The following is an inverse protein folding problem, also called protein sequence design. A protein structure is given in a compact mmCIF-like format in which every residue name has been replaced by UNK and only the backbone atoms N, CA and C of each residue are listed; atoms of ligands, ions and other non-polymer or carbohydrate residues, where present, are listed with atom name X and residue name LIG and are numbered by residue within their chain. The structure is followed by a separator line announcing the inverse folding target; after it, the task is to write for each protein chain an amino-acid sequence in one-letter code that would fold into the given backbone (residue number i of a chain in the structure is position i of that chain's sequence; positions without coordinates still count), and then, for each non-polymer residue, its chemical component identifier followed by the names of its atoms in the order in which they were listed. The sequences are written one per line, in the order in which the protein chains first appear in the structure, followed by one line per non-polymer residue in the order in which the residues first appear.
data_IF_694507222620
#
_entry.id   IF_694507222620
#
_cell.length_a   1.000
_cell.length_b   1.000
_cell.length_c   1.000
_cell.angle_alpha   90.00
_cell.angle_beta   90.00
_cell.angle_gamma   90.00
#
_symmetry.space_group_name_H-M   'P 1'
#
loop_
_entity.id
_entity.type
_entity.pdbx_description
1 polymer ?
#
# COMPACT_ATOMS: atom_id res chain seq x y z
N UNK A 1 5.73 10.54 -7.72
CA UNK A 1 6.26 9.47 -6.43
C UNK A 1 4.82 9.60 -5.47
N UNK A 2 3.63 8.61 -5.29
CA UNK A 2 2.74 8.64 -4.48
C UNK A 2 3.43 7.63 -3.14
N UNK A 3 2.35 7.70 -1.90
CA UNK A 3 2.92 6.09 -1.01
C UNK A 3 2.07 6.04 -0.17
N UNK A 4 1.47 4.55 -0.15
CA UNK A 4 0.37 3.93 0.86
C UNK A 4 -0.10 4.52 1.42
N UNK A 5 0.73 5.57 2.44
CA UNK A 5 0.45 6.54 3.02
C UNK A 5 -1.05 7.37 2.91
N UNK A 6 -1.04 8.06 1.26
CA UNK A 6 -2.00 8.51 0.84
C UNK A 6 -3.43 7.91 0.66
N UNK A 7 -3.42 7.17 1.94
CA UNK A 7 -4.83 6.02 2.14
C UNK A 7 -5.13 6.91 3.81
N UNK A 8 -3.93 7.04 4.65
CA UNK A 8 -3.75 7.70 5.91
C UNK A 8 -3.96 7.01 6.78
N UNK A 9 -3.33 5.37 6.60
CA UNK A 9 -3.46 4.18 7.62
C UNK A 9 -2.65 4.73 8.67
N UNK A 10 -1.14 5.52 8.14
CA UNK A 10 -0.31 5.69 9.66
C UNK A 10 -1.12 6.11 10.44
N UNK A 11 -1.99 6.89 10.55
CA UNK A 11 -2.28 7.83 11.72
C UNK A 11 -1.52 8.76 12.38
N UNK A 12 -1.56 9.42 13.38
CA UNK A 12 -0.58 10.39 13.97
C UNK A 12 0.24 9.29 15.21
N UNK A 13 1.27 9.51 15.82
CA UNK A 13 2.23 9.52 16.63
C UNK A 13 1.43 9.07 18.40
N UNK A 14 0.40 10.03 18.02
CA UNK A 14 -0.47 9.77 19.72
C UNK A 14 -1.50 8.48 19.51
N UNK A 15 -1.86 7.75 18.39
CA UNK A 15 -2.39 6.66 17.96
C UNK A 15 -1.61 5.53 17.90
N UNK A 16 -0.45 5.40 17.99
CA UNK A 16 0.83 4.56 17.48
C UNK A 16 1.19 4.41 19.47
N UNK A 17 1.01 5.50 19.98
CA UNK A 17 1.81 4.80 21.77
C UNK A 17 0.33 4.55 22.49
N UNK A 18 -0.91 4.16 21.56
CA UNK A 18 -1.88 4.22 22.01
C UNK A 18 -2.22 2.62 21.63
N UNK A 19 -1.81 2.53 21.11
CA UNK A 19 -2.13 1.02 20.05
C UNK A 19 -3.58 1.09 19.65
N UNK A 20 -3.44 2.31 18.43
CA UNK A 20 -4.66 2.88 18.19
C UNK A 20 -4.11 2.95 16.44
N UNK A 21 -5.07 2.31 15.68
CA UNK A 21 -5.07 2.02 14.24
C UNK A 21 -6.15 2.58 13.72
N UNK A 22 -5.62 3.81 12.62
CA UNK A 22 -7.07 4.07 11.56
C UNK A 22 -7.89 3.35 10.96
N UNK A 23 -8.81 2.38 10.91
CA UNK A 23 -9.05 1.08 10.50
C UNK A 23 -9.49 1.93 8.94
N UNK A 24 -8.89 1.06 7.85
CA UNK A 24 -9.51 1.29 6.04
C UNK A 24 -10.99 1.01 5.88
N UNK A 25 -11.65 1.21 5.20
CA UNK A 25 -13.04 0.76 4.93
C UNK A 25 -13.32 -0.66 4.56
N UNK A 26 -12.42 -1.07 3.97
CA UNK A 26 -12.01 -3.14 4.02
C UNK A 26 -11.03 -3.55 3.55
N UNK A 27 -10.74 -4.54 4.11
CA UNK A 27 -9.64 -5.40 3.40
C UNK A 27 -10.04 -6.31 2.38
N UNK A 28 -8.91 -6.83 1.17
CA UNK A 28 -8.16 -6.23 0.64
C UNK A 28 -8.14 -4.71 0.44
N UNK A 29 -7.42 -3.67 0.84
CA UNK A 29 -7.24 -2.45 0.22
C UNK A 29 -6.66 -2.19 -0.93
N UNK A 30 -7.49 -1.55 -2.19
CA UNK A 30 -7.18 -1.61 -4.04
C UNK A 30 -7.65 0.31 -4.23
N UNK A 31 -7.25 0.31 -5.01
CA UNK A 31 -7.21 1.95 -5.68
C UNK A 31 -8.25 2.62 -5.29
N UNK A 32 -9.25 2.14 -5.02
CA UNK A 32 -10.77 2.89 -4.90
C UNK A 32 -11.17 3.01 -3.15
N UNK A 33 -9.98 2.37 -2.43
CA UNK A 33 -9.87 2.80 -0.29
C UNK A 33 -9.90 3.70 -0.48
N UNK A 34 -10.72 4.58 0.38
CA UNK A 34 -10.65 6.25 1.00
C UNK A 34 -9.71 6.35 1.47
N UNK A 35 -9.75 7.48 1.73
CA UNK A 35 -8.39 8.33 2.88
C UNK A 35 -8.84 8.62 3.80
N UNK A 36 -7.70 8.39 5.18
CA UNK A 36 -8.17 8.71 6.36
C UNK A 36 -7.01 9.77 6.99
N UNK A 37 -6.78 10.15 6.14
CA UNK A 37 -5.13 11.08 6.08
C UNK A 37 -5.52 12.26 7.17
N UNK A 38 -4.55 12.17 8.48
CA UNK A 38 -4.93 13.02 9.58
C UNK A 38 -3.37 13.89 9.44
N UNK A 39 -2.29 13.18 8.80
CA UNK A 39 -0.83 14.20 9.29
C UNK A 39 -0.48 14.70 7.86
N UNK A 40 0.60 15.88 7.88
CA UNK A 40 1.03 16.59 6.41
C UNK A 40 1.65 15.51 5.33
N UNK A 41 2.17 14.85 5.66
CA UNK A 41 2.92 13.63 4.34
C UNK A 41 1.68 12.83 3.41
N UNK A 42 0.83 12.36 4.95
CA UNK A 42 -0.30 11.88 3.92
C UNK A 42 -0.98 12.58 3.21
N UNK A 43 -1.59 13.74 3.81
CA UNK A 43 -2.16 14.88 2.73
C UNK A 43 -1.31 15.05 1.95
N UNK A 44 -0.46 15.49 1.84
CA UNK A 44 0.42 15.77 0.49
C UNK A 44 0.41 15.00 -0.49
N UNK A 45 0.68 13.37 -0.51
CA UNK A 45 0.53 12.49 -1.43
C UNK A 45 -1.00 12.53 -1.95
N UNK A 46 -2.17 12.12 -0.67
CA UNK A 46 -3.30 12.52 -1.55
C UNK A 46 -3.76 13.72 -2.03
N UNK A 47 -3.50 14.12 -1.75
CA UNK A 47 -3.67 15.62 -2.58
C UNK A 47 -2.47 15.97 -3.84
N UNK A 48 -1.93 15.41 -3.87
CA UNK A 48 -0.95 14.87 -5.25
C UNK A 48 -1.57 14.32 -6.06
N UNK A 49 -1.99 12.74 -5.64
CA UNK A 49 -2.84 12.25 -6.75
C UNK A 49 -4.44 12.91 -6.94
N UNK A 50 -4.81 14.18 -6.36
CA UNK A 50 -5.31 14.77 -7.13
C UNK A 50 -5.62 15.61 -7.90
N UNK A 51 -4.01 16.20 -7.80
CA UNK A 51 -3.32 17.06 -8.87
C UNK A 51 -3.57 16.22 -9.83
N UNK A 52 -3.01 14.78 -9.75
CA UNK A 52 -3.11 13.92 -11.25
C UNK A 52 -4.32 13.85 -11.44
N UNK A 53 -5.40 13.70 -11.14
CA UNK A 53 -6.77 13.56 -11.86
C UNK A 53 -6.85 15.08 -12.66
N UNK A 54 -6.66 16.18 -11.86
CA UNK A 54 -6.86 17.28 -12.88
C UNK A 54 -5.94 17.44 -13.95
N UNK A 55 -5.15 16.86 -14.19
CA UNK A 55 -3.86 16.97 -15.33
C UNK A 55 -4.34 15.95 -16.25
N UNK A 56 -5.05 14.77 -15.64
CA UNK A 56 -5.35 13.81 -17.23
C UNK A 56 -6.56 14.64 -17.34
N UNK A 57 -7.58 14.92 -16.19
CA UNK A 57 -8.70 15.31 -17.00
C UNK A 57 -8.40 16.30 -18.41
N UNK A 58 -7.53 17.50 -17.97
CA UNK A 58 -7.17 18.56 -18.84
C UNK A 58 -6.51 17.95 -20.27
N UNK A 59 -5.42 16.68 -20.17
CA UNK A 59 -4.94 15.98 -20.82
C UNK A 59 -5.37 14.38 -20.94
N UNK A 60 -6.50 14.06 -21.93
CA UNK A 60 -6.93 12.62 -21.86
C UNK A 60 -5.80 11.59 -22.59
N UNK A 61 -4.70 12.45 -23.09
CA UNK A 61 -3.52 11.33 -23.93
C UNK A 61 -2.75 11.31 -22.33
N UNK A 62 -2.60 11.62 -21.72
CA UNK A 62 -1.60 11.67 -21.03
C UNK A 62 -1.73 10.52 -19.78
N UNK A 63 -0.44 9.68 -19.68
CA UNK A 63 -0.88 8.66 -18.92
C UNK A 63 -0.03 8.72 -17.55
N UNK A 64 -0.91 9.30 -16.45
CA UNK A 64 -0.19 9.07 -15.35
C UNK A 64 0.04 8.32 -14.13
N UNK A 65 1.15 7.95 -13.70
CA UNK A 65 0.55 6.87 -12.15
C UNK A 65 1.17 7.52 -11.10
N UNK A 66 0.10 7.30 -9.90
CA UNK A 66 0.72 7.33 -9.16
C UNK A 66 0.95 6.11 -7.94
N UNK A 67 2.50 5.94 -7.92
CA UNK A 67 3.19 4.73 -7.44
C UNK A 67 2.65 4.84 -5.87
N UNK A 68 1.85 4.25 -5.35
CA UNK A 68 1.62 3.93 -3.58
C UNK A 68 3.14 3.06 -3.05
N UNK A 69 4.08 3.59 -3.16
CA UNK A 69 5.21 2.42 -2.93
C UNK A 69 4.68 1.62 -1.27
N UNK A 70 5.02 0.85 -0.97
CA UNK A 70 5.13 0.19 0.83
C UNK A 70 6.49 0.70 1.46
N UNK A 71 6.73 -0.12 2.10
CA UNK A 71 8.05 0.18 3.18
C UNK A 71 8.75 -0.80 1.82
N UNK A 72 10.04 0.03 1.25
CA UNK A 72 11.00 -0.28 0.28
C UNK A 72 12.24 -1.01 0.65
N UNK A 73 12.62 -2.50 0.83
CA UNK A 73 13.26 -3.22 1.58
C UNK A 73 14.37 -3.29 -0.05
N UNK A 74 16.11 -3.77 0.78
CA UNK A 74 16.89 -4.15 0.42
C UNK A 74 17.13 -5.94 0.94
N UNK A 75 17.91 -6.50 0.10
CA UNK A 75 18.44 -7.92 0.54
C UNK A 75 19.41 -7.88 2.28
N UNK A 76 20.00 -6.58 2.47
CA UNK A 76 20.20 -6.59 3.48
C UNK A 76 19.20 -6.86 4.65
N UNK A 77 17.85 -5.39 4.63
CA UNK A 77 16.91 -6.01 5.10
C UNK A 77 15.95 -7.19 5.55
N UNK A 78 16.14 -7.75 4.54
CA UNK A 78 15.15 -9.36 4.17
C UNK A 78 16.05 -10.55 5.16
N UNK A 79 17.71 -9.66 5.09
CA UNK A 79 18.28 -11.19 5.89
C UNK A 79 17.97 -11.07 7.45
N UNK A 80 17.82 -9.55 7.75
CA UNK A 80 17.57 -9.08 9.25
C UNK A 80 16.22 -9.84 9.89
N UNK A 81 14.86 -9.63 9.19
CA UNK A 81 13.82 -10.26 8.92
C UNK A 81 13.95 -11.40 9.21
N UNK A 82 14.60 -12.01 8.53
CA UNK A 82 14.57 -13.58 8.47
C UNK A 82 15.68 -14.04 10.04
N UNK A 83 15.91 -13.34 10.59
CA UNK A 83 17.01 -13.01 11.95
C UNK A 83 15.96 -13.33 13.15
N UNK A 84 14.65 -12.26 13.00
CA UNK A 84 13.59 -11.87 13.76
C UNK A 84 12.34 -11.95 12.92
N UNK A 85 11.41 -12.42 12.46
CA UNK A 85 10.44 -12.51 11.98
C UNK A 85 8.91 -12.18 13.17
N UNK A 86 8.30 -11.15 12.21
CA UNK A 86 7.64 -10.96 13.03
C UNK A 86 5.96 -11.34 13.70
N UNK A 87 6.44 -11.36 14.87
CA UNK A 87 5.24 -12.66 15.36
C UNK A 87 4.42 -11.97 16.39
N UNK A 88 4.72 -10.69 16.57
CA UNK A 88 3.32 -9.62 17.09
C UNK A 88 2.87 -8.62 16.31
N UNK A 89 1.30 -9.07 15.97
CA UNK A 89 0.52 -8.19 14.82
C UNK A 89 0.34 -6.68 15.21
N UNK A 90 0.56 -6.10 16.38
CA UNK A 90 0.58 -4.67 16.76
C UNK A 90 2.29 -4.04 16.11
N UNK A 91 3.14 -5.53 16.00
CA UNK A 91 4.71 -4.24 15.17
C UNK A 91 4.25 -3.82 13.44
N UNK A 92 4.36 -2.91 13.01
CA UNK A 92 4.46 -2.15 11.88
C UNK A 92 2.76 -2.73 11.39
N UNK A 93 1.95 -2.60 12.41
CA UNK A 93 0.45 -2.70 11.58
C UNK A 93 0.18 -1.19 10.70
N UNK A 94 0.41 -0.47 11.26
CA UNK A 94 0.43 1.11 10.35
C UNK A 94 0.89 0.63 9.16
N UNK A 95 1.61 -0.13 8.60
CA UNK A 95 1.72 -0.56 6.48
C UNK A 95 1.69 -1.94 6.83
N UNK A 96 0.14 -2.59 7.18
CA UNK A 96 -0.17 -3.31 7.44
C UNK A 96 0.70 -4.80 6.87
N UNK A 97 1.40 -4.48 7.23
CA UNK A 97 2.60 -5.45 7.53
C UNK A 97 2.93 -6.01 5.99
N UNK A 98 3.10 -5.05 4.88
CA UNK A 98 3.80 -5.14 3.55
C UNK A 98 4.76 -4.22 3.10
N UNK A 99 5.08 -4.57 2.28
CA UNK A 99 6.41 -4.30 1.62
C UNK A 99 6.44 -4.28 0.19
N UNK A 100 7.85 -3.90 -0.20
CA UNK A 100 8.39 -4.00 -1.53
C UNK A 100 9.52 -4.19 -1.80
N UNK A 101 10.03 -5.33 -2.29
CA UNK A 101 11.70 -5.10 -2.96
C UNK A 101 12.21 -4.14 -3.51
N UNK A 102 13.28 -2.95 -3.56
CA UNK A 102 14.18 -2.05 -3.77
C UNK A 102 14.00 -2.17 -5.47
N UNK A 103 14.05 -3.53 -6.01
CA UNK A 103 14.60 -3.63 -7.55
C UNK A 103 13.03 -3.99 -7.90
N UNK A 104 11.89 -4.53 -7.77
CA UNK A 104 10.49 -4.71 -8.01
C UNK A 104 9.87 -3.11 -7.66
N UNK A 105 10.26 -2.48 -7.07
CA UNK A 105 9.71 -1.00 -7.18
C UNK A 105 10.28 -0.19 -8.25
N UNK A 106 11.69 -0.36 -8.59
CA UNK A 106 12.47 0.12 -9.73
C UNK A 106 11.77 -0.12 -11.24
N UNK A 107 11.76 -1.85 -10.82
CA UNK A 107 10.87 -2.49 -11.99
C UNK A 107 9.42 -1.75 -12.78
N UNK A 108 8.64 -1.59 -12.21
CA UNK A 108 7.33 -1.22 -11.45
C UNK A 108 7.13 0.14 -12.85
N UNK A 109 8.56 1.06 -12.07
CA UNK A 109 8.25 2.65 -12.42
C UNK A 109 9.04 2.25 -13.37
N UNK A 110 9.90 1.84 -14.61
CA UNK A 110 10.51 1.27 -15.53
C UNK A 110 8.97 0.95 -16.72
N UNK A 111 8.43 -0.16 -16.19
CA UNK A 111 7.73 -0.90 -16.97
C UNK A 111 6.42 0.31 -17.18
N UNK A 112 6.14 0.88 -16.08
CA UNK A 112 5.12 1.95 -16.39
C UNK A 112 5.21 3.34 -17.47
N UNK A 113 6.36 3.78 -17.64
CA UNK A 113 7.14 3.99 -18.59
C UNK A 113 7.07 3.64 -19.75
N UNK A 114 7.63 2.62 -19.71
CA UNK A 114 7.65 1.95 -20.83
C UNK A 114 6.35 1.59 -22.10
N UNK A 115 5.95 1.11 -21.10
CA UNK A 115 4.29 0.96 -22.02
C UNK A 115 3.58 1.89 -22.15
N UNK A 116 3.01 2.54 -23.16
CA UNK A 116 2.18 3.02 -24.01
C UNK A 116 0.98 2.68 -24.21
N UNK A 117 0.32 1.92 -23.75
CA UNK A 117 -1.16 1.19 -23.69
C UNK A 117 -1.69 1.58 -23.32
N UNK A 118 -1.48 2.54 -21.69
CA UNK A 118 -2.48 2.59 -21.10
C UNK A 118 -2.65 4.75 -20.94
N UNK A 119 -3.93 5.36 -20.44
CA UNK A 119 -3.97 6.40 -20.72
C UNK A 119 -4.97 6.76 -19.30
N UNK A 120 -4.98 8.13 -18.68
CA UNK A 120 -5.38 8.56 -17.46
C UNK A 120 -4.58 8.79 -16.44
N UNK A 121 -4.83 9.31 -15.22
CA UNK A 121 -4.66 8.44 -14.22
C UNK A 121 -4.58 7.47 -13.46
N UNK A 122 -3.71 6.32 -13.19
CA UNK A 122 -4.05 5.54 -11.88
C UNK A 122 -2.97 5.66 -10.74
N UNK A 123 -3.81 5.09 -9.47
CA UNK A 123 -3.21 4.81 -8.49
C UNK A 123 -2.91 3.41 -8.14
N UNK A 124 -1.79 3.33 -8.41
CA UNK A 124 -1.00 1.66 -8.23
C UNK A 124 -0.37 1.45 -6.99
N UNK A 125 -1.08 0.60 -6.02
CA UNK A 125 -0.26 0.27 -5.14
C UNK A 125 1.18 -1.22 -5.74
N UNK A 126 2.18 -0.50 -5.07
CA UNK A 126 2.86 -1.18 -5.03
C UNK A 126 4.06 -2.02 -4.53
N UNK A 127 3.45 -3.26 -3.78
CA UNK A 127 4.02 -4.18 -3.11
C UNK A 127 4.10 -5.48 -3.55
N UNK A 128 4.78 -6.33 -2.61
CA UNK A 128 4.89 -7.77 -2.80
C UNK A 128 3.56 -8.56 -2.18
N UNK A 129 3.63 -9.62 -2.60
CA UNK A 129 1.86 -10.17 -2.81
C UNK A 129 1.64 -11.13 -1.54
N UNK A 130 2.80 -11.09 -0.58
CA UNK A 130 2.73 -11.60 1.19
C UNK A 130 3.09 -10.25 2.02
N UNK A 131 3.13 -11.05 3.38
CA UNK A 131 3.56 -10.21 4.77
C UNK A 131 4.80 -10.07 4.83
N UNK A 132 5.25 -9.46 5.68
CA UNK A 132 6.29 -10.00 6.55
C UNK A 132 6.28 -10.39 7.77
N UNK A 133 4.92 -10.86 8.03
CA UNK A 133 4.58 -11.35 9.10
C UNK A 133 4.98 -13.14 9.57
N UNK A 134 4.75 -13.81 10.44
CA UNK A 134 5.30 -15.17 11.20
C UNK A 134 3.62 -15.75 11.35
N UNK A 135 2.62 -15.24 11.15
CA UNK A 135 1.91 -15.55 11.76
C UNK A 135 0.34 -14.71 10.44
N UNK A 136 -0.51 -16.45 10.29
CA UNK A 136 -1.61 -16.08 9.09
C UNK A 136 -2.10 -14.32 9.28
N UNK A 137 -2.06 -13.70 7.96
CA UNK A 137 -2.42 -12.63 7.84
C UNK A 137 -3.84 -12.31 8.56
N UNK A 138 -4.43 -13.18 8.08
CA UNK A 138 -6.06 -12.93 8.80
C UNK A 138 -6.45 -13.00 10.59
N UNK A 139 -5.49 -13.81 10.88
CA UNK A 139 -4.76 -13.88 12.34
C UNK A 139 -4.51 -12.17 12.81
N UNK A 140 -3.73 -12.28 11.80
CA UNK A 140 -3.22 -10.40 12.15
C UNK A 140 -4.10 -9.06 12.27
N UNK A 141 -4.84 -9.05 11.10
CA UNK A 141 -6.35 -8.63 11.02
C UNK A 141 -7.46 -8.44 12.14
N UNK A 142 -7.85 -9.94 12.60
CA UNK A 142 -8.27 -9.63 13.38
C UNK A 142 -8.09 -9.55 14.88
N UNK A 143 -6.86 -9.17 15.23
CA UNK A 143 -6.01 -8.72 16.64
C UNK A 143 -5.93 -7.55 16.60
N UNK A 144 -5.98 -6.74 15.05
CA UNK A 144 -5.55 -5.17 15.25
C UNK A 144 -6.51 -3.93 14.23
N UNK A 145 -7.39 -5.37 13.40
CA UNK A 145 -8.30 -4.51 12.69
C UNK A 145 -10.09 -4.88 12.77
N UNK A 146 -10.11 -5.20 14.19
CA UNK A 146 -11.38 -5.75 14.70
C UNK A 146 -12.95 -5.49 13.61
N UNK A 147 -12.54 -4.07 13.40
CA UNK A 147 -13.46 -3.74 12.99
C UNK A 147 -14.00 -3.32 11.40
N UNK A 148 -13.11 -3.74 10.69
CA UNK A 148 -12.52 -3.22 9.20
C UNK A 148 -13.13 -4.35 8.40
N UNK A 149 -14.25 -4.43 7.47
CA UNK A 149 -14.81 -5.18 6.67
C UNK A 149 -13.49 -6.08 6.00
N UNK A 150 -14.33 -6.83 5.46
CA UNK A 150 -13.32 -8.22 4.90
C UNK A 150 -14.21 -8.86 3.67
N UNK A 151 -13.38 -8.05 2.23
CA UNK A 151 -14.02 -8.36 0.96
C UNK A 151 -14.25 -9.93 0.41
N UNK A 152 -13.21 -10.40 1.14
CA UNK A 152 -13.04 -11.11 0.64
C UNK A 152 -11.80 -12.52 1.35
N UNK A 153 -11.62 -13.96 2.01
CA UNK A 153 -10.31 -14.12 2.69
C UNK A 153 -9.15 -14.19 1.98
N UNK A 154 -7.77 -14.12 2.92
CA UNK A 154 -6.67 -14.10 2.26
C UNK A 154 -6.33 -15.03 2.61
N UNK A 155 -5.36 -16.23 1.68
CA UNK A 155 -4.86 -17.01 1.87
C UNK A 155 -3.25 -16.91 2.59
N UNK A 156 -3.48 -17.81 4.01
CA UNK A 156 -2.51 -17.70 4.61
C UNK A 156 -1.60 -16.43 4.97
N UNK A 157 -0.37 -16.17 4.23
CA UNK A 157 0.46 -14.77 4.51
C UNK A 157 0.13 -13.93 3.24
N UNK A 158 -0.81 -14.24 2.51
CA UNK A 158 -1.70 -12.72 1.28
C UNK A 158 -1.50 -11.55 2.08
N UNK A 159 -0.71 -10.70 1.48
CA UNK A 159 -0.96 -9.01 1.38
C UNK A 159 -2.26 -8.34 1.63
N UNK A 160 -2.51 -8.07 2.67
CA UNK A 160 -3.77 -6.92 2.68
C UNK A 160 -4.26 -5.96 1.92
N UNK A 161 -3.21 -5.74 0.82
CA UNK A 161 -3.59 -4.79 -0.44
C UNK A 161 -3.22 -5.34 -1.50
N UNK A 162 -4.07 -5.14 -2.08
CA UNK A 162 -4.32 -5.90 -3.69
C UNK A 162 -3.21 -4.75 -4.30
N UNK A 163 -2.40 -6.07 -5.02
CA UNK A 163 -1.70 -4.93 -6.66
C UNK A 163 -2.14 -5.57 -7.79
N UNK A 164 -3.72 -5.64 -7.56
CA UNK A 164 -4.47 -6.87 -8.93
C UNK A 164 -4.50 -5.31 -9.81
N UNK A 165 -4.74 -4.36 -9.39
CA UNK A 165 -5.02 -2.87 -10.42
C UNK A 165 -3.55 -2.51 -11.42
N UNK A 166 -2.34 -3.06 -11.02
CA UNK A 166 -1.31 -2.57 -11.57
C UNK A 166 -1.06 -3.73 -12.51
N UNK A 167 -1.26 -4.86 -12.13
CA UNK A 167 -1.30 -5.94 -13.24
C UNK A 167 -2.16 -6.07 -14.25
N UNK A 168 -2.91 -5.37 -14.31
CA UNK A 168 -4.23 -5.53 -15.06
C UNK A 168 -3.89 -4.48 -15.92
N UNK A 169 -3.54 -3.24 -15.48
CA UNK A 169 -3.32 -2.16 -16.23
C UNK A 169 -1.74 -2.30 -16.78
N UNK A 170 -1.05 -2.18 -16.25
CA UNK A 170 0.83 -2.40 -16.52
C UNK A 170 1.34 -3.90 -16.71
N UNK A 171 1.47 -4.95 -16.36
CA UNK A 171 1.42 -6.18 -16.66
C UNK A 171 2.36 -6.57 -15.17
#
# INVERSE_FOLDING_TARGET
GSSYNAIGAMGNAQRWEANQVNPPDYFPLDQHSSTCAEDPYSISKWLGEHIGDAFARRNPQMALASMRFNGMWDDQYFEQLRGDPISDPWTRCQGFWTYVHIRDAARACVVAIADRTWQGHHRFFINAKDTMLAIPTMQALAAVYTDAPLNCELPDFASPISNQHVADIIG
#
